data_IF_661054673906
#
_entry.id   IF_661054673906
#
_cell.length_a   1.000
_cell.length_b   1.000
_cell.length_c   1.000
_cell.angle_alpha   90.00
_cell.angle_beta   90.00
_cell.angle_gamma   90.00
#
_symmetry.space_group_name_H-M   'P 1'
#
loop_
_entity.id
_entity.type
_entity.pdbx_description
1 polymer ?
#
# COMPACT_ATOMS: atom_id res chain seq x y z
N UNK A 1 -19.47 -9.01 6.59
CA UNK A 1 -20.81 -8.51 5.39
C UNK A 1 -19.94 -7.99 4.38
N UNK A 2 -19.98 -7.92 3.06
CA UNK A 2 -19.14 -7.20 2.47
C UNK A 2 -19.63 -5.40 2.02
N UNK A 3 -19.12 -4.78 2.04
CA UNK A 3 -19.77 -3.20 1.53
C UNK A 3 -20.29 -3.54 0.27
N UNK A 4 -21.24 -2.15 0.06
CA UNK A 4 -21.63 -2.42 -0.91
C UNK A 4 -20.60 -1.53 -2.26
N UNK A 5 -20.28 -1.88 -3.40
CA UNK A 5 -19.11 -1.09 -4.15
C UNK A 5 -19.71 0.41 -4.26
N UNK A 6 -20.35 1.00 -4.10
CA UNK A 6 -20.51 2.30 -4.18
C UNK A 6 -20.20 3.21 -3.19
N UNK A 7 -20.71 2.37 -1.67
CA UNK A 7 -20.18 2.83 -0.73
C UNK A 7 -18.65 2.69 0.16
N UNK A 8 -17.88 1.59 -1.00
CA UNK A 8 -16.62 1.55 -0.57
C UNK A 8 -15.64 1.86 -1.48
N UNK A 9 -16.04 2.18 -2.97
CA UNK A 9 -15.52 3.64 -3.51
C UNK A 9 -15.60 4.77 -2.62
N UNK A 10 -16.47 5.47 -2.26
CA UNK A 10 -16.77 6.82 -2.03
C UNK A 10 -16.01 6.79 -0.67
N UNK A 11 -15.52 5.67 0.57
CA UNK A 11 -15.00 5.75 1.52
C UNK A 11 -13.40 5.87 0.99
N UNK A 12 -12.68 4.86 -0.10
CA UNK A 12 -11.51 5.34 -1.08
C UNK A 12 -11.79 6.44 -0.71
N UNK A 13 -12.12 7.23 -2.03
CA UNK A 13 -12.39 8.74 -2.28
C UNK A 13 -11.80 9.41 -1.11
N UNK A 14 -12.85 9.24 0.42
CA UNK A 14 -12.51 10.22 1.19
C UNK A 14 -10.81 10.03 1.78
N UNK A 15 -10.24 8.35 1.93
CA UNK A 15 -9.03 8.22 2.30
C UNK A 15 -8.21 8.77 1.59
N UNK A 16 -8.68 8.88 -0.18
CA UNK A 16 -7.33 9.61 -0.73
C UNK A 16 -7.14 11.22 -0.48
N UNK A 17 -9.01 11.71 -0.41
CA UNK A 17 -8.93 13.32 -0.15
C UNK A 17 -7.98 13.48 1.20
N UNK A 18 -8.01 12.97 2.70
CA UNK A 18 -7.51 12.86 3.59
C UNK A 18 -5.51 12.89 3.46
N UNK A 19 -5.20 11.72 2.63
CA UNK A 19 -4.37 11.56 2.10
C UNK A 19 -3.43 12.68 1.22
N UNK A 20 -4.11 13.29 0.62
CA UNK A 20 -3.69 14.34 -0.46
C UNK A 20 -3.12 15.37 0.51
N UNK A 21 -4.73 16.21 1.15
CA UNK A 21 -4.39 16.76 2.46
C UNK A 21 -3.30 17.16 3.41
N UNK A 22 -3.14 15.60 3.85
CA UNK A 22 -2.06 15.90 4.92
C UNK A 22 -0.40 15.50 4.31
N UNK A 23 -0.26 14.44 3.24
CA UNK A 23 0.85 14.33 2.41
C UNK A 23 1.25 15.10 1.20
N UNK A 24 0.23 16.09 0.81
CA UNK A 24 0.75 16.98 -0.16
C UNK A 24 1.62 16.57 -1.38
N UNK A 25 2.95 17.04 -1.19
CA UNK A 25 3.16 16.97 -2.81
C UNK A 25 4.23 15.72 -2.10
N UNK A 26 4.27 14.93 -1.66
CA UNK A 26 4.93 13.58 -1.02
C UNK A 26 4.03 12.83 -2.13
N UNK A 27 2.95 12.96 -2.04
CA UNK A 27 2.08 12.12 -2.73
C UNK A 27 1.29 12.54 -4.47
N UNK A 28 2.46 13.47 -4.87
CA UNK A 28 2.05 13.86 -6.43
C UNK A 28 1.78 12.76 -7.42
N UNK A 29 0.81 12.92 -8.09
CA UNK A 29 0.26 11.91 -9.23
C UNK A 29 -0.50 10.50 -8.48
N UNK A 30 -0.68 10.29 -7.02
CA UNK A 30 -1.50 9.44 -6.76
C UNK A 30 -2.85 9.39 -7.45
N UNK A 31 -3.65 8.27 -7.61
CA UNK A 31 -4.63 7.99 -7.68
C UNK A 31 -5.56 7.32 -7.64
N UNK A 32 -7.00 6.56 -7.60
CA UNK A 32 -7.26 5.88 -7.58
C UNK A 32 -8.03 5.43 -8.59
N UNK A 33 -7.59 3.78 -9.23
CA UNK A 33 -8.35 3.06 -10.24
C UNK A 33 -8.88 1.78 -9.64
N UNK A 34 -10.75 1.95 -9.43
CA UNK A 34 -11.59 1.10 -9.00
C UNK A 34 -11.07 1.19 -7.27
N UNK A 35 -10.69 0.37 -6.74
CA UNK A 35 -10.58 -0.19 -5.14
C UNK A 35 -8.87 -0.08 -5.22
N UNK A 36 -8.31 0.12 -6.23
CA UNK A 36 -6.49 0.43 -5.96
C UNK A 36 -6.22 1.92 -6.27
N UNK A 37 -5.20 2.17 -5.01
CA UNK A 37 -4.39 3.29 -5.22
C UNK A 37 -3.46 3.44 -5.79
N UNK A 38 -3.16 3.78 -6.58
CA UNK A 38 -1.56 4.27 -7.27
C UNK A 38 -0.85 5.10 -6.97
N UNK A 39 0.35 4.87 -6.74
CA UNK A 39 1.40 6.26 -6.66
C UNK A 39 2.54 6.20 -7.49
N UNK A 40 2.74 6.99 -8.06
CA UNK A 40 4.09 7.03 -9.34
C UNK A 40 5.23 7.05 -8.15
N UNK A 41 6.18 5.98 -8.44
CA UNK A 41 7.61 5.88 -7.65
C UNK A 41 8.71 5.70 -8.51
N UNK A 42 10.35 6.09 -7.85
CA UNK A 42 11.08 6.40 -8.71
C UNK A 42 11.51 4.74 -8.25
N UNK A 43 11.96 4.00 -9.88
CA UNK A 43 13.02 2.82 -9.63
C UNK A 43 14.18 2.75 -9.15
N UNK A 44 15.08 2.02 -8.38
CA UNK A 44 16.28 2.72 -8.18
C UNK A 44 17.51 2.52 -9.64
N UNK A 45 16.57 2.11 -10.67
CA UNK A 45 17.43 1.96 -12.01
C UNK A 45 16.77 3.40 -12.54
N UNK A 46 16.65 4.56 -12.24
CA UNK A 46 15.68 5.75 -12.80
C UNK A 46 14.58 5.74 -13.25
N UNK A 47 14.24 4.00 -13.47
CA UNK A 47 12.76 3.95 -14.00
C UNK A 47 11.66 4.11 -13.51
N UNK A 48 10.56 4.26 -13.90
CA UNK A 48 9.06 4.57 -12.82
C UNK A 48 8.45 3.08 -13.11
N UNK A 49 8.18 2.78 -11.33
CA UNK A 49 7.17 1.74 -10.93
C UNK A 49 5.83 2.50 -9.87
N UNK A 50 4.91 1.80 -9.50
CA UNK A 50 3.97 2.43 -9.03
C UNK A 50 3.83 1.57 -7.93
N UNK A 51 3.81 2.44 -6.56
CA UNK A 51 3.25 1.56 -5.23
C UNK A 51 1.84 1.76 -5.49
N UNK A 52 1.25 0.43 -5.29
CA UNK A 52 -0.13 0.14 -5.54
C UNK A 52 -0.57 -0.26 -3.65
N UNK A 53 -1.90 0.41 -3.68
CA UNK A 53 -2.61 -0.36 -2.36
C UNK A 53 -4.03 -1.15 -2.74
N UNK A 54 -3.90 -1.90 -2.25
CA UNK A 54 -5.36 -2.92 -2.67
C UNK A 54 -6.23 -2.52 -1.78
N UNK A 55 -7.53 -1.71 -1.57
CA UNK A 55 -8.61 -1.37 -0.71
C UNK A 55 -9.96 -2.52 -1.44
N UNK A 56 -9.59 -3.82 -2.01
CA UNK A 56 -10.61 -4.18 -2.56
C UNK A 56 -11.30 -4.94 -0.89
N UNK A 57 -11.13 -5.25 0.05
CA UNK A 57 -11.28 -6.20 1.14
C UNK A 57 -11.57 -4.61 2.33
N UNK A 58 -10.90 -3.18 1.74
CA UNK A 58 -10.97 -1.94 2.48
C UNK A 58 -12.00 -2.35 4.11
N UNK A 59 -12.82 -2.64 4.25
CA UNK A 59 -13.96 -2.62 5.44
C UNK A 59 -13.58 -4.25 6.28
N UNK A 60 -13.18 -4.67 5.52
CA UNK A 60 -12.78 -6.81 6.44
C UNK A 60 -11.16 -6.73 6.18
N UNK A 61 -10.65 -6.33 5.34
CA UNK A 61 -9.20 -6.52 5.50
C UNK A 61 -8.32 -5.74 5.19
N UNK A 62 -7.08 -5.70 5.90
CA UNK A 62 -6.01 -4.26 5.64
C UNK A 62 -5.59 -4.16 3.57
N UNK A 63 -4.83 -3.06 3.82
CA UNK A 63 -4.48 -2.87 2.31
C UNK A 63 -3.52 -3.37 1.84
N UNK A 64 -3.67 -4.55 0.71
CA UNK A 64 -2.88 -5.29 0.40
C UNK A 64 -1.23 -4.24 -0.26
N UNK A 65 -0.66 -4.42 0.02
CA UNK A 65 1.17 -3.81 -0.35
C UNK A 65 1.50 -4.35 -1.73
N UNK A 66 1.93 -3.35 -2.88
CA UNK A 66 2.66 -4.13 -4.12
C UNK A 66 3.71 -2.67 -4.80
N UNK A 67 4.27 -3.18 -5.80
CA UNK A 67 4.64 -2.07 -6.50
C UNK A 67 4.39 -2.98 -7.78
N UNK A 68 3.87 -2.50 -8.89
CA UNK A 68 3.81 -2.58 -10.13
C UNK A 68 4.69 -1.86 -11.34
N UNK A 69 4.93 -2.42 -12.87
CA UNK A 69 5.58 -1.70 -13.91
C UNK A 69 4.48 -0.82 -14.43
N UNK A 70 4.48 0.27 -15.43
CA UNK A 70 3.49 0.73 -15.51
C UNK A 70 2.10 0.11 -16.30
N UNK A 71 2.47 -0.68 -16.96
CA UNK A 71 1.34 -2.20 -17.65
C UNK A 71 0.53 -2.61 -16.60
N UNK A 72 1.13 -2.62 -15.30
CA UNK A 72 0.18 -3.22 -14.04
C UNK A 72 0.59 -4.75 -13.52
N UNK A 73 1.84 -5.02 -14.61
CA UNK A 73 2.52 -6.24 -14.00
C UNK A 73 3.35 -5.85 -12.52
N UNK A 74 3.29 -7.76 -11.32
CA UNK A 74 4.23 -7.18 -10.95
C UNK A 74 5.40 -6.84 -11.11
N UNK A 75 6.19 -5.62 -10.20
CA UNK A 75 7.49 -5.36 -10.54
C UNK A 75 8.73 -6.33 -9.65
N UNK A 76 9.94 -6.68 -10.14
CA UNK A 76 10.73 -6.99 -9.71
C UNK A 76 11.49 -6.75 -8.08
N UNK A 77 11.83 -7.82 -7.32
CA UNK A 77 12.45 -6.84 -6.16
C UNK A 77 13.36 -6.04 -6.21
N UNK A 78 14.13 -6.08 -7.72
CA UNK A 78 15.10 -5.23 -8.15
C UNK A 78 14.86 -4.04 -8.28
N UNK A 79 13.48 -3.65 -8.63
CA UNK A 79 12.82 -2.43 -9.35
C UNK A 79 12.02 -1.91 -8.12
N UNK A 80 12.08 -2.43 -7.06
CA UNK A 80 11.05 -1.65 -5.70
C UNK A 80 12.39 -0.48 -5.57
N UNK A 81 11.32 0.75 -5.32
CA UNK A 81 11.96 1.70 -4.38
C UNK A 81 12.97 1.56 -3.22
N UNK A 82 14.15 1.82 -3.35
CA UNK A 82 15.27 1.34 -1.97
C UNK A 82 14.67 2.04 -0.53
N UNK A 83 15.06 0.64 0.11
CA UNK A 83 14.22 0.97 1.49
C UNK A 83 13.09 0.64 1.52
N UNK A 84 12.02 0.25 0.32
CA UNK A 84 10.56 0.02 0.73
C UNK A 84 10.17 -1.74 0.68
N UNK A 85 11.28 -2.57 -0.16
CA UNK A 85 11.26 -3.86 -0.06
C UNK A 85 12.14 -4.07 0.54
N UNK A 86 11.58 -5.43 1.90
CA UNK A 86 12.03 -5.67 2.87
C UNK A 86 12.94 -6.91 2.20
N UNK A 87 12.03 -8.02 1.60
CA UNK A 87 12.69 -9.48 1.34
C UNK A 87 11.51 -9.84 0.37
N UNK A 88 11.57 -11.03 -0.61
CA UNK A 88 10.62 -11.69 -0.99
C UNK A 88 10.06 -12.72 0.38
N UNK A 89 8.62 -12.33 0.48
CA UNK A 89 7.51 -12.82 1.81
C UNK A 89 7.82 -14.51 1.84
N UNK A 90 7.66 -14.79 2.72
CA UNK A 90 8.04 -16.61 3.30
C UNK A 90 6.81 -16.82 2.80
N UNK A 91 6.00 -16.58 3.25
CA UNK A 91 4.55 -17.63 2.82
C UNK A 91 3.90 -16.71 1.83
N UNK A 92 3.97 -15.94 0.72
CA UNK A 92 3.24 -15.51 -0.24
C UNK A 92 4.33 -15.52 -1.39
N UNK A 93 5.19 -15.69 -1.40
CA UNK A 93 6.52 -16.12 -2.41
C UNK A 93 6.42 -14.41 -3.59
N UNK A 94 6.01 -13.38 -3.30
CA UNK A 94 6.46 -12.50 -4.04
C UNK A 94 7.22 -11.36 -3.05
N UNK A 95 8.14 -10.14 -3.57
CA UNK A 95 8.48 -9.23 -3.15
C UNK A 95 7.01 -8.24 -2.32
N UNK A 96 7.49 -7.97 -0.91
CA UNK A 96 6.48 -7.06 0.11
C UNK A 96 7.43 -5.99 0.92
N UNK A 97 6.94 -5.05 1.26
CA UNK A 97 6.97 -4.37 2.58
C UNK A 97 6.92 -4.87 3.84
N UNK A 98 7.15 -5.35 4.62
CA UNK A 98 6.79 -5.20 6.33
C UNK A 98 6.00 -3.95 7.00
N UNK A 99 4.88 -3.53 6.45
CA UNK A 99 4.40 -2.57 6.56
C UNK A 99 2.98 -2.66 8.01
N UNK A 100 2.82 -2.70 8.99
CA UNK A 100 1.74 -2.93 9.83
C UNK A 100 0.40 -2.22 9.63
N UNK A 101 -0.52 -3.08 9.26
CA UNK A 101 -1.98 -2.42 8.99
C UNK A 101 -1.56 -2.74 7.05
N UNK A 102 -0.97 -3.19 6.23
CA UNK A 102 -0.72 -3.88 5.24
C UNK A 102 -1.10 -5.49 5.26
N UNK A 103 -1.77 -6.07 4.73
CA UNK A 103 -1.96 -7.43 4.78
C UNK A 103 -0.51 -8.48 4.82
N UNK A 104 0.42 -8.08 3.95
CA UNK A 104 1.72 -8.74 4.19
C UNK A 104 1.97 -9.08 5.68
N UNK A 105 1.87 -7.72 6.14
CA UNK A 105 2.38 -7.84 7.67
C UNK A 105 1.60 -8.84 8.72
N UNK A 106 0.53 -9.34 8.61
CA UNK A 106 0.28 -10.08 9.57
C UNK A 106 -0.13 -11.19 8.76
N UNK A 107 0.08 -11.55 7.52
CA UNK A 107 0.19 -12.95 6.95
C UNK A 107 1.92 -13.12 6.89
N UNK A 108 2.77 -12.66 7.55
CA UNK A 108 3.98 -12.88 7.81
C UNK A 108 4.25 -14.00 9.32
N UNK A 109 5.11 -14.62 9.13
CA UNK A 109 5.21 -15.36 10.42
C UNK A 109 5.79 -15.07 11.34
N UNK A 110 6.66 -13.72 11.71
CA UNK A 110 7.12 -13.16 12.70
C UNK A 110 5.62 -11.98 13.06
N UNK A 111 4.47 -12.39 12.74
CA UNK A 111 3.69 -11.25 13.21
C UNK A 111 2.07 -12.02 13.22
N UNK A 112 2.26 -13.17 13.68
CA UNK A 112 1.30 -14.14 14.11
C UNK A 112 -0.16 -14.04 15.32
N UNK A 113 0.90 -13.01 16.51
CA UNK A 113 0.03 -12.68 17.30
C UNK A 113 -0.36 -11.23 17.50
N UNK A 114 -0.56 -10.60 16.47
CA UNK A 114 -0.36 -9.22 16.10
C UNK A 114 -2.06 -9.17 15.15
N UNK A 115 -3.17 -8.95 15.18
CA UNK A 115 -4.28 -8.54 14.99
C UNK A 115 -5.03 -7.47 14.12
N UNK A 116 -4.86 -7.60 13.03
CA UNK A 116 -5.78 -6.74 12.06
C UNK A 116 -6.62 -5.64 12.98
N UNK A 117 -7.63 -6.48 13.70
CA UNK A 117 -8.54 -5.87 14.20
C UNK A 117 -8.75 -4.89 15.27
N UNK A 118 -7.09 -5.08 15.57
CA UNK A 118 -6.95 -4.09 17.10
C UNK A 118 -6.66 -2.82 15.92
N UNK A 119 -6.18 -2.37 15.25
CA UNK A 119 -5.67 -1.50 14.32
C UNK A 119 -6.19 -1.04 13.58
N UNK A 120 -7.36 -2.05 12.92
CA UNK A 120 -8.65 -1.48 11.86
C UNK A 120 -8.84 0.07 11.84
N UNK A 121 -9.14 0.95 12.71
CA UNK A 121 -10.04 1.84 12.94
C UNK A 121 -8.91 3.01 13.16
N UNK A 122 -7.28 2.56 13.29
CA UNK A 122 -6.36 4.01 13.31
C UNK A 122 -5.58 3.89 12.74
N UNK A 123 -5.22 3.21 11.61
CA UNK A 123 -4.55 2.82 10.35
C UNK A 123 -4.93 3.33 9.19
N UNK A 124 -5.36 4.21 8.66
CA UNK A 124 -5.96 4.94 7.46
C UNK A 124 -5.07 4.65 6.39
N UNK A 125 -5.48 5.27 5.28
CA UNK A 125 -4.32 5.49 3.85
C UNK A 125 -3.35 6.31 4.23
N UNK A 126 -3.91 7.24 4.75
CA UNK A 126 -2.49 8.34 4.95
C UNK A 126 -1.39 7.76 5.80
N UNK A 127 -1.50 7.39 7.26
CA UNK A 127 -0.42 6.36 7.29
C UNK A 127 0.34 5.56 7.06
N UNK A 128 -0.25 4.81 5.81
CA UNK A 128 -0.02 3.77 5.53
C UNK A 128 1.06 3.91 4.26
N UNK A 129 0.86 5.42 3.47
CA UNK A 129 1.45 5.84 2.52
C UNK A 129 2.58 6.67 3.34
N UNK A 130 2.41 7.48 4.44
CA UNK A 130 3.49 7.95 5.09
C UNK A 130 4.37 6.91 5.44
N UNK A 131 3.90 6.05 5.98
CA UNK A 131 5.62 4.94 6.19
C UNK A 131 5.52 4.17 4.95
N UNK A 132 5.21 3.70 3.93
CA UNK A 132 5.79 3.64 2.83
C UNK A 132 6.69 4.73 2.59
N UNK A 133 6.27 5.79 2.36
CA UNK A 133 7.38 6.80 1.91
C UNK A 133 8.62 7.17 2.54
N UNK A 134 8.34 7.40 3.83
CA UNK A 134 9.39 6.91 4.71
C UNK A 134 10.46 5.84 4.42
N UNK A 135 9.81 4.46 4.75
CA UNK A 135 10.84 3.36 4.08
C UNK A 135 11.46 3.49 2.82
N UNK A 136 10.84 3.87 1.49
CA UNK A 136 11.50 4.35 0.16
C UNK A 136 12.56 5.71 0.43
N UNK A 137 12.64 5.92 1.60
CA UNK A 137 13.75 7.02 1.44
C UNK A 137 12.71 8.63 1.51
N UNK A 138 11.72 8.70 0.68
CA UNK A 138 10.87 10.14 0.87
C UNK A 138 10.16 10.67 2.20
N UNK A 139 11.18 11.49 3.19
CA UNK A 139 10.30 12.10 4.37
C UNK A 139 9.66 12.74 3.75
#
# INVERSE_FOLDING_TARGET
MTTHPALRAALLDEELRVALARLGERVVGIERVGSMIRLPMASPDGGRVFLQLDGTGFDAEPFGLSVTEEDGAAAALERWPSGLAHSVHPVLGRPFACIRGCAEYYVHPSHLQEQWDTVRNTLRLAELLDHALRKAGRP
#
